data_IF_315060542495
#
_entry.id   IF_315060542495
#
_cell.length_a   1.000
_cell.length_b   1.000
_cell.length_c   1.000
_cell.angle_alpha   90.00
_cell.angle_beta   90.00
_cell.angle_gamma   90.00
#
_symmetry.space_group_name_H-M   'P 1'
#
loop_
_entity.id
_entity.type
_entity.pdbx_description
1 polymer ?
#
# COMPACT_ATOMS: atom_id res chain seq x y z
N UNK A 1 0.30 16.13 -16.39
CA UNK A 1 -0.59 15.71 -15.34
C UNK A 1 -1.19 14.07 -15.58
N UNK A 2 -0.65 13.58 -14.05
CA UNK A 2 -0.84 11.95 -14.27
C UNK A 2 -2.08 11.64 -12.70
N UNK A 3 -3.02 11.49 -13.57
CA UNK A 3 -4.16 10.53 -12.01
C UNK A 3 -4.10 9.52 -12.08
N UNK A 4 -4.17 9.31 -10.73
CA UNK A 4 -4.39 7.90 -9.93
C UNK A 4 -5.80 7.32 -9.41
N UNK A 5 -5.71 5.51 -10.07
CA UNK A 5 -7.06 5.72 -9.48
C UNK A 5 -6.93 4.07 -8.98
N UNK A 6 -7.74 3.05 -8.59
CA UNK A 6 -7.51 2.19 -8.17
C UNK A 6 -7.93 1.48 -9.00
N UNK A 7 -7.15 0.06 -9.47
CA UNK A 7 -6.99 -1.02 -10.33
C UNK A 7 -8.52 -2.10 -10.45
N UNK A 8 -8.85 -1.96 -9.32
CA UNK A 8 -10.23 -2.93 -8.90
C UNK A 8 -11.48 -1.90 -9.19
N UNK A 9 -11.42 -0.80 -9.16
CA UNK A 9 -12.13 0.12 -9.40
C UNK A 9 -12.18 1.61 -10.60
N UNK A 10 -11.62 1.14 -11.55
CA UNK A 10 -11.26 2.09 -12.60
C UNK A 10 -12.57 2.85 -13.46
N UNK A 11 -12.88 4.05 -12.83
CA UNK A 11 -14.24 4.62 -13.25
C UNK A 11 -13.32 5.70 -14.07
N UNK A 12 -11.85 6.32 -13.77
CA UNK A 12 -11.50 7.24 -14.19
C UNK A 12 -11.60 7.16 -15.98
N UNK A 13 -10.16 6.16 -16.30
CA UNK A 13 -10.51 5.18 -17.08
C UNK A 13 -11.48 5.20 -18.49
N UNK A 14 -12.62 4.62 -17.41
CA UNK A 14 -13.59 4.12 -18.18
C UNK A 14 -14.39 2.64 -17.95
N UNK A 15 -13.12 1.59 -17.65
CA UNK A 15 -12.97 0.54 -17.73
C UNK A 15 -14.65 -0.04 -16.80
N UNK A 16 -14.39 0.75 -15.74
CA UNK A 16 -15.94 0.58 -14.46
C UNK A 16 -16.68 1.69 -14.40
N UNK A 17 -18.40 1.23 -14.31
CA UNK A 17 -19.12 2.23 -14.38
C UNK A 17 -18.74 2.80 -12.85
N UNK A 18 -19.37 4.14 -13.12
CA UNK A 18 -19.09 4.92 -11.61
C UNK A 18 -19.57 6.83 -12.24
N UNK A 19 -19.06 7.15 -10.95
CA UNK A 19 -19.65 9.02 -10.75
C UNK A 19 -17.62 9.44 -11.48
N UNK A 20 -18.10 10.70 -11.88
CA UNK A 20 -16.70 11.22 -11.80
C UNK A 20 -17.47 12.43 -11.54
N UNK A 21 -16.90 12.79 -10.42
CA UNK A 21 -17.03 14.68 -9.91
C UNK A 21 -16.66 15.42 -10.94
N UNK A 22 -18.30 16.16 -10.62
CA UNK A 22 -18.04 17.62 -11.88
C UNK A 22 -16.48 18.69 -11.63
N UNK A 23 -15.65 18.68 -9.88
CA UNK A 23 -14.79 19.06 -9.76
C UNK A 23 -13.35 18.34 -10.57
N UNK A 24 -14.05 17.52 -11.28
CA UNK A 24 -12.56 16.78 -12.06
C UNK A 24 -12.47 17.33 -13.46
N UNK A 25 -11.79 17.82 -14.02
CA UNK A 25 -11.63 18.44 -15.46
C UNK A 25 -10.33 17.26 -16.05
N UNK A 26 -10.61 16.20 -16.48
CA UNK A 26 -10.50 14.82 -17.37
C UNK A 26 -9.37 15.17 -18.14
N UNK A 27 -10.01 16.14 -18.89
CA UNK A 27 -8.75 16.85 -20.00
C UNK A 27 -7.56 17.44 -19.79
N UNK A 28 -7.46 17.77 -18.31
CA UNK A 28 -6.02 18.14 -18.30
C UNK A 28 -5.60 16.86 -17.79
N UNK A 29 -5.83 15.63 -17.44
CA UNK A 29 -4.91 14.51 -17.38
C UNK A 29 -4.40 14.05 -18.32
N UNK A 30 -2.77 13.99 -18.85
CA UNK A 30 -2.09 12.99 -19.81
C UNK A 30 -2.39 11.71 -19.43
N UNK A 31 -2.33 10.80 -18.43
CA UNK A 31 -2.50 9.31 -18.67
C UNK A 31 -3.26 9.17 -17.09
N UNK A 32 -3.63 8.20 -16.68
CA UNK A 32 -4.38 8.00 -15.32
C UNK A 32 -3.68 6.57 -15.29
N UNK A 33 -3.14 6.03 -14.15
CA UNK A 33 -2.16 5.39 -13.41
C UNK A 33 -3.16 4.23 -12.70
N UNK A 34 -3.58 2.96 -13.12
CA UNK A 34 -4.20 1.89 -12.00
C UNK A 34 -3.20 1.49 -10.86
N UNK A 35 -3.44 1.62 -9.58
CA UNK A 35 -2.37 1.25 -8.81
C UNK A 35 -3.18 -0.07 -7.47
N UNK A 36 -2.67 -1.39 -7.10
CA UNK A 36 -3.95 -1.74 -6.58
C UNK A 36 -3.97 -1.17 -5.01
N UNK A 37 -4.91 -1.86 -4.08
CA UNK A 37 -4.98 -1.76 -2.69
C UNK A 37 -3.39 -2.25 -2.23
N UNK A 38 -3.10 -3.77 -2.65
CA UNK A 38 -2.21 -3.97 -1.99
C UNK A 38 -0.82 -3.57 -2.19
N UNK A 39 -0.78 -2.88 -3.57
CA UNK A 39 0.67 -2.41 -4.12
C UNK A 39 0.68 -0.88 -3.10
N UNK A 40 -0.40 -0.01 -3.07
CA UNK A 40 -1.00 0.95 -2.26
C UNK A 40 -0.14 1.16 -0.69
N UNK A 41 -0.94 0.10 0.16
CA UNK A 41 -0.37 -0.40 1.45
C UNK A 41 0.72 -0.78 1.51
N UNK A 42 1.45 -1.53 0.47
CA UNK A 42 2.26 -1.86 0.67
C UNK A 42 3.49 -0.84 0.88
N UNK A 43 3.29 -0.18 -0.09
CA UNK A 43 4.50 1.35 -0.59
C UNK A 43 3.89 2.09 0.30
N UNK A 44 2.98 2.48 1.32
CA UNK A 44 2.73 2.99 1.72
C UNK A 44 3.22 3.01 3.63
N UNK A 45 3.66 1.41 3.78
CA UNK A 45 4.64 0.81 4.73
C UNK A 45 5.61 1.12 4.24
N UNK A 46 6.55 0.88 3.48
CA UNK A 46 7.80 1.14 2.50
C UNK A 46 8.32 2.42 3.05
N UNK A 47 7.66 3.54 2.78
CA UNK A 47 7.58 4.95 2.66
C UNK A 47 8.00 5.08 4.39
N UNK A 48 7.09 4.20 5.60
CA UNK A 48 7.45 5.21 6.57
C UNK A 48 8.50 4.29 7.47
N UNK A 49 8.92 3.19 6.70
CA UNK A 49 10.41 2.35 7.33
C UNK A 49 11.31 2.86 6.55
N UNK A 50 11.66 3.48 4.82
CA UNK A 50 12.42 3.31 4.04
C UNK A 50 13.03 5.20 4.21
N UNK A 51 11.78 5.94 4.42
CA UNK A 51 11.50 7.40 4.33
C UNK A 51 11.64 8.10 5.43
N UNK A 52 11.15 7.67 6.56
CA UNK A 52 10.01 8.14 7.92
C UNK A 52 8.85 9.00 7.44
N UNK A 53 8.25 8.29 6.48
CA UNK A 53 6.60 9.23 6.38
C UNK A 53 5.62 8.61 6.51
N UNK A 54 5.28 8.49 7.51
CA UNK A 54 4.01 7.60 7.92
C UNK A 54 2.88 8.58 7.15
N UNK A 55 2.26 7.89 5.87
CA UNK A 55 1.41 8.18 5.27
C UNK A 55 -0.18 7.60 5.47
N UNK A 56 -1.14 7.81 4.94
CA UNK A 56 -2.17 7.06 4.20
C UNK A 56 -2.06 6.22 3.04
N UNK A 57 -3.16 5.47 2.67
CA UNK A 57 -3.25 4.66 1.94
C UNK A 57 -2.72 5.05 0.22
N UNK A 58 -3.71 6.37 0.09
CA UNK A 58 -3.43 6.80 -0.77
C UNK A 58 -2.29 7.78 -1.23
N UNK A 59 -1.59 8.13 -0.79
CA UNK A 59 -0.24 8.76 -0.35
C UNK A 59 0.63 7.35 -1.12
N UNK A 60 0.24 6.23 -0.45
CA UNK A 60 0.66 4.78 -1.03
C UNK A 60 0.76 4.65 -2.52
N UNK A 61 -0.48 4.60 -2.51
CA UNK A 61 -0.73 4.58 -4.03
C UNK A 61 -0.04 5.51 -5.22
N UNK A 62 -0.30 6.92 -4.63
CA UNK A 62 0.52 8.54 -5.63
C UNK A 62 1.86 7.92 -5.79
N UNK A 63 2.61 7.33 -4.55
CA UNK A 63 3.89 7.03 -4.76
C UNK A 63 4.63 5.85 -5.10
N UNK A 64 3.50 4.86 -5.49
CA UNK A 64 3.72 3.25 -6.48
C UNK A 64 3.45 3.86 -8.03
N UNK A 65 2.64 4.45 -8.47
CA UNK A 65 2.33 5.38 -9.48
C UNK A 65 4.06 6.20 -9.81
N UNK A 66 4.19 7.34 -8.88
CA UNK A 66 4.93 7.75 -9.33
C UNK A 66 6.20 7.30 -9.54
N UNK A 67 7.00 6.17 -8.65
CA UNK A 67 7.91 5.33 -8.72
C UNK A 67 8.04 4.52 -10.05
N UNK A 68 6.97 4.26 -10.34
CA UNK A 68 6.45 3.40 -11.63
C UNK A 68 6.95 4.59 -12.98
N UNK A 69 6.19 5.95 -12.77
CA UNK A 69 6.76 6.86 -13.93
C UNK A 69 8.38 7.17 -14.43
N UNK A 70 8.91 7.15 -12.82
CA UNK A 70 10.29 7.24 -12.59
C UNK A 70 11.11 6.48 -13.17
N UNK A 71 10.33 4.80 -13.52
CA UNK A 71 11.15 3.79 -13.81
C UNK A 71 11.50 3.73 -15.57
N UNK A 72 10.05 4.80 -16.03
CA UNK A 72 10.47 4.75 -17.82
C UNK A 72 11.61 5.31 -18.32
N UNK A 73 12.08 4.89 -19.30
CA UNK A 73 13.24 5.53 -19.67
C UNK A 73 13.24 6.80 -20.13
N UNK A 74 11.82 7.34 -20.70
CA UNK A 74 11.34 8.14 -21.03
C UNK A 74 11.57 9.43 -20.02
N UNK A 75 11.81 8.88 -18.66
CA UNK A 75 11.48 10.21 -17.44
C UNK A 75 13.29 9.66 -16.88
N UNK A 76 13.81 9.49 -17.06
CA UNK A 76 15.43 9.53 -16.72
C UNK A 76 15.88 10.72 -16.49
N UNK A 77 16.42 11.34 -15.96
CA UNK A 77 16.56 12.63 -15.32
C UNK A 77 15.55 13.49 -14.66
N UNK A 78 14.45 13.53 -14.80
CA UNK A 78 13.32 14.21 -14.55
C UNK A 78 12.86 14.41 -13.20
N UNK A 79 12.20 15.54 -12.85
CA UNK A 79 11.77 15.50 -11.64
C UNK A 79 10.16 15.09 -11.51
N UNK A 80 10.21 14.49 -10.20
CA UNK A 80 8.05 14.09 -10.57
C UNK A 80 7.57 14.34 -9.30
N UNK A 81 6.94 15.47 -9.32
CA UNK A 81 6.17 15.78 -8.06
C UNK A 81 4.91 15.16 -7.34
N UNK A 82 4.72 14.79 -6.83
CA UNK A 82 3.60 13.65 -6.05
C UNK A 82 3.31 14.61 -4.32
N UNK A 83 1.79 14.22 -4.69
CA UNK A 83 0.77 14.39 -3.74
C UNK A 83 0.84 13.62 -2.65
N UNK A 84 1.07 13.76 -0.94
CA UNK A 84 0.63 13.15 0.04
C UNK A 84 -0.41 13.70 0.98
N UNK A 85 -1.46 13.35 0.73
CA UNK A 85 -2.98 13.64 0.63
C UNK A 85 -3.15 13.73 2.51
N UNK A 86 -2.24 12.70 3.16
CA UNK A 86 -2.85 12.92 4.83
C UNK A 86 -2.12 11.74 5.07
N UNK A 87 -1.44 12.16 6.84
CA UNK A 87 -0.62 11.78 7.65
C UNK A 87 -1.13 10.33 7.98
N UNK A 88 -0.15 9.40 8.36
CA UNK A 88 -1.29 7.70 8.38
C UNK A 88 -1.41 7.56 10.23
N UNK A 89 -1.87 8.07 10.90
CA UNK A 89 -2.35 8.41 11.97
C UNK A 89 -3.49 7.73 12.25
N UNK A 90 -4.33 8.56 11.12
CA UNK A 90 -6.34 8.24 10.90
C UNK A 90 -6.27 6.94 10.96
N UNK A 91 -5.74 6.44 10.18
CA UNK A 91 -5.62 5.00 9.98
C UNK A 91 -5.24 3.56 10.20
N UNK A 92 -4.61 3.86 11.82
CA UNK A 92 -4.55 2.77 12.59
C UNK A 92 -5.23 2.08 12.58
N UNK A 93 -6.68 2.33 12.68
CA UNK A 93 -7.70 1.13 12.68
C UNK A 93 -8.41 -0.13 11.60
N UNK A 94 -7.47 0.43 10.45
CA UNK A 94 -7.67 0.33 8.83
C UNK A 94 -6.41 -1.27 8.31
N UNK A 95 -6.47 -1.20 7.46
CA UNK A 95 -6.08 -2.61 6.53
C UNK A 95 -4.80 -2.19 6.67
N UNK A 96 -4.19 -0.89 6.60
CA UNK A 96 -2.45 -0.19 6.52
C UNK A 96 -1.85 -0.57 7.93
N UNK A 97 -2.46 -1.05 9.43
CA UNK A 97 -1.51 -1.45 10.05
C UNK A 97 -2.11 -2.87 10.45
N UNK A 98 -3.52 -3.67 9.92
CA UNK A 98 -3.65 -5.26 10.37
C UNK A 98 -2.28 -5.80 10.64
N UNK A 99 -1.43 -5.87 9.28
CA UNK A 99 0.17 -7.08 10.08
C UNK A 99 0.39 -6.41 11.40
N UNK A 100 0.72 -5.62 11.44
CA UNK A 100 1.31 -5.06 12.89
C UNK A 100 0.68 -5.47 13.83
N UNK A 101 -0.76 -5.65 14.14
CA UNK A 101 -1.67 -5.80 14.96
C UNK A 101 -1.77 -7.35 15.14
N UNK A 102 -1.20 -8.06 13.77
CA UNK A 102 -1.48 -9.83 13.88
C UNK A 102 -0.03 -9.98 14.67
N UNK A 103 0.28 -9.41 13.99
CA UNK A 103 2.38 -9.41 14.80
C UNK A 103 2.68 -9.30 16.14
N UNK A 104 1.77 -8.14 16.69
CA UNK A 104 1.58 -8.25 17.87
C UNK A 104 0.77 -9.02 18.91
N UNK A 105 -0.68 -9.28 18.29
CA UNK A 105 -1.27 -10.86 18.90
C UNK A 105 -0.94 -11.75 19.08
N UNK A 106 -0.10 -12.29 17.97
CA UNK A 106 0.89 -13.50 17.81
C UNK A 106 2.07 -13.47 18.90
N UNK A 107 3.07 -12.23 19.02
CA UNK A 107 3.82 -12.13 19.82
C UNK A 107 3.05 -11.84 21.38
N UNK A 108 1.69 -11.48 22.11
CA UNK A 108 1.39 -11.79 23.02
C UNK A 108 1.04 -13.26 23.26
N UNK A 109 0.61 -13.50 22.40
CA UNK A 109 0.41 -15.03 22.60
C UNK A 109 1.32 -16.28 22.61
N UNK A 110 2.43 -15.67 21.89
CA UNK A 110 3.51 -16.71 22.11
C UNK A 110 5.09 -15.64 22.28
N UNK A 111 5.05 -15.30 23.42
CA UNK A 111 6.70 -14.31 23.91
C UNK A 111 7.75 -14.82 22.91
N UNK A 112 8.00 -16.24 22.82
CA UNK A 112 8.75 -16.82 22.43
C UNK A 112 9.27 -17.15 20.79
N UNK A 113 7.72 -16.34 20.48
CA UNK A 113 8.23 -16.23 18.59
C UNK A 113 7.85 -17.77 17.47
N UNK A 114 7.52 -17.23 16.15
CA UNK A 114 7.30 -18.07 15.29
C UNK A 114 8.21 -19.46 15.57
N UNK A 115 9.43 -19.19 15.32
CA UNK A 115 10.94 -20.51 15.54
C UNK A 115 10.45 -21.33 16.89
N UNK A 116 9.90 -20.88 17.97
CA UNK A 116 9.63 -22.40 19.27
C UNK A 116 8.71 -22.43 19.29
N UNK A 117 7.82 -22.12 18.17
CA UNK A 117 6.15 -22.91 18.02
C UNK A 117 5.80 -23.66 16.88
N UNK A 118 6.57 -23.94 15.91
CA UNK A 118 7.07 -24.68 15.46
C UNK A 118 7.93 -26.09 15.54
N UNK A 119 9.12 -25.71 16.74
CA UNK A 119 9.62 -26.85 17.42
C UNK A 119 8.77 -27.49 18.36
N UNK A 120 7.61 -26.81 19.09
CA UNK A 120 7.16 -27.09 20.05
C UNK A 120 5.99 -27.85 19.13
N UNK A 121 5.54 -28.04 18.12
CA UNK A 121 4.54 -28.65 17.65
C UNK A 121 5.15 -30.25 17.26
N UNK A 122 6.62 -29.52 16.53
CA UNK A 122 7.57 -30.85 16.01
C UNK A 122 7.92 -32.18 17.41
N UNK A 123 8.17 -31.49 18.72
CA UNK A 123 8.37 -32.16 19.49
C UNK A 123 6.73 -32.87 20.03
N UNK A 124 5.43 -32.47 20.35
CA UNK A 124 4.35 -32.88 20.17
C UNK A 124 4.14 -33.95 19.44
N UNK A 125 4.78 -33.88 18.15
CA UNK A 125 4.07 -35.07 17.10
C UNK A 125 5.04 -36.49 17.53
N UNK A 126 6.40 -36.08 17.70
CA UNK A 126 7.14 -36.99 18.07
C UNK A 126 6.96 -37.94 19.10
N UNK A 127 6.31 -37.53 20.54
CA UNK A 127 6.01 -38.38 21.64
C UNK A 127 5.06 -39.13 21.48
N UNK A 128 3.97 -39.46 20.14
CA UNK A 128 3.04 -40.13 19.53
C UNK A 128 3.04 -41.03 18.79
N UNK A 129 4.21 -41.68 18.61
CA UNK A 129 3.97 -43.19 18.03
C UNK A 129 4.88 -43.65 19.03
#
# INVERSE_FOLDING_TARGET
VVGVEPADRSIISGDNPGFIPSILDIKLLDEVVKVTNVEAIEMARRLALEEGLLVGISSGAAAAAAITLARRPKNAGKLIAVIFPSFGERYLTTTLFNSIYEEEVLHQMHPFGKRTFLEAEFILDAEGD
#
